data_IF_815826456204
#
_entry.id   IF_815826456204
#
_cell.length_a   1.000
_cell.length_b   1.000
_cell.length_c   1.000
_cell.angle_alpha   90.00
_cell.angle_beta   90.00
_cell.angle_gamma   90.00
#
_symmetry.space_group_name_H-M   'P 1'
#
loop_
_entity.id
_entity.type
_entity.pdbx_description
1 polymer ?
#
# COMPACT_ATOMS: atom_id res chain seq x y z
N UNK A 1 -19.43 -19.92 45.24
CA UNK A 1 -19.57 -20.31 43.64
C UNK A 1 -18.83 -18.91 42.89
N UNK A 2 -17.60 -18.91 42.83
CA UNK A 2 -16.83 -17.45 41.64
C UNK A 2 -17.15 -17.96 40.76
N UNK A 3 -17.88 -17.20 40.31
CA UNK A 3 -17.16 -17.62 38.49
C UNK A 3 -16.47 -16.33 38.51
N UNK A 4 -15.23 -17.00 37.70
CA UNK A 4 -13.88 -15.91 36.87
C UNK A 4 -14.41 -15.98 35.84
N UNK A 5 -14.84 -14.80 35.64
CA UNK A 5 -15.36 -14.13 33.85
C UNK A 5 -14.19 -14.20 33.33
N UNK A 6 -13.60 -15.02 32.63
CA UNK A 6 -12.04 -14.90 31.52
C UNK A 6 -12.05 -14.20 30.54
N UNK A 7 -12.01 -12.43 30.43
CA UNK A 7 -11.82 -11.70 29.59
C UNK A 7 -10.96 -12.34 28.58
N UNK A 8 -11.84 -12.93 27.47
CA UNK A 8 -11.19 -13.41 26.12
C UNK A 8 -10.67 -11.59 25.54
N UNK A 9 -9.14 -11.58 25.98
CA UNK A 9 -8.83 -10.60 24.79
C UNK A 9 -8.44 -10.85 23.53
N UNK A 10 -9.56 -11.08 22.48
CA UNK A 10 -9.11 -11.17 20.90
C UNK A 10 -8.45 -10.38 20.71
N UNK A 11 -6.94 -10.20 20.33
CA UNK A 11 -6.66 -9.23 19.54
C UNK A 11 -6.81 -8.93 18.65
N UNK A 12 -7.47 -7.82 18.55
CA UNK A 12 -8.27 -7.55 17.35
C UNK A 12 -7.55 -6.96 16.20
N UNK A 13 -7.09 -7.95 14.90
CA UNK A 13 -6.54 -7.99 14.06
C UNK A 13 -7.32 -6.00 13.33
N UNK A 14 -5.90 -5.67 13.03
CA UNK A 14 -6.38 -4.37 12.30
C UNK A 14 -6.93 -4.26 11.46
N UNK A 15 -8.09 -3.86 10.54
CA UNK A 15 -8.71 -4.18 9.42
C UNK A 15 -8.10 -2.91 8.88
N UNK A 16 -7.06 -3.42 7.63
CA UNK A 16 -6.65 -2.18 6.49
C UNK A 16 -7.71 -2.48 5.24
N UNK A 17 -8.99 -1.40 4.72
CA UNK A 17 -9.73 -1.78 4.51
C UNK A 17 -9.06 -1.19 2.52
N UNK A 18 -8.63 0.31 2.98
CA UNK A 18 -7.77 0.59 1.92
C UNK A 18 -6.51 -0.56 1.45
N UNK A 19 -5.81 -0.82 2.09
CA UNK A 19 -4.77 -2.24 1.09
C UNK A 19 -5.65 -3.24 0.89
N UNK A 20 -6.73 -3.42 0.91
CA UNK A 20 -7.37 -5.43 0.98
C UNK A 20 -7.99 -4.38 -0.50
N UNK A 21 -8.97 -3.31 -0.37
CA UNK A 21 -9.41 -2.66 -2.13
C UNK A 21 -8.60 -2.91 -3.32
N UNK A 22 -7.22 -2.54 -2.57
CA UNK A 22 -6.22 -2.24 -3.74
C UNK A 22 -5.44 -3.59 -4.22
N UNK A 23 -5.46 -4.61 -3.05
CA UNK A 23 -5.10 -6.25 -3.30
C UNK A 23 -6.22 -6.57 -4.55
N UNK A 24 -7.48 -6.56 -4.12
CA UNK A 24 -8.60 -7.48 -4.92
C UNK A 24 -8.63 -6.34 -6.16
N UNK A 25 -8.44 -5.23 -6.28
CA UNK A 25 -8.27 -4.42 -7.36
C UNK A 25 -7.01 -4.69 -8.20
N UNK A 26 -5.96 -4.84 -7.79
CA UNK A 26 -4.64 -5.06 -8.42
C UNK A 26 -5.32 -7.05 -8.81
N UNK A 27 -5.57 -8.04 -8.18
CA UNK A 27 -6.46 -9.06 -8.57
C UNK A 27 -7.05 -9.11 -10.05
N UNK A 28 -8.26 -8.20 -9.75
CA UNK A 28 -9.25 -7.96 -10.84
C UNK A 28 -8.44 -7.67 -12.36
N UNK A 29 -7.38 -6.50 -12.42
CA UNK A 29 -6.85 -6.27 -13.47
C UNK A 29 -6.45 -7.44 -13.94
N UNK A 30 -5.38 -8.10 -13.19
CA UNK A 30 -4.29 -9.08 -13.77
C UNK A 30 -5.83 -9.81 -14.52
N UNK A 31 -6.87 -10.50 -13.68
CA UNK A 31 -7.80 -11.32 -14.60
C UNK A 31 -8.11 -10.92 -15.88
N UNK A 32 -8.28 -9.58 -15.90
CA UNK A 32 -8.45 -8.68 -17.50
C UNK A 32 -7.47 -8.53 -18.02
N UNK A 33 -6.39 -8.16 -18.03
CA UNK A 33 -5.34 -7.84 -18.80
C UNK A 33 -4.12 -8.55 -18.49
N UNK A 34 -3.90 -9.80 -18.80
CA UNK A 34 -2.25 -10.67 -18.40
C UNK A 34 -1.35 -9.86 -18.82
N UNK A 35 -1.14 -9.08 -19.80
CA UNK A 35 0.19 -8.30 -19.80
C UNK A 35 0.25 -7.42 -18.95
N UNK A 36 -0.28 -7.14 -17.72
CA UNK A 36 -0.06 -6.03 -16.42
C UNK A 36 0.66 -7.01 -15.78
N UNK A 37 0.45 -8.62 -15.65
CA UNK A 37 0.61 -9.47 -14.63
C UNK A 37 1.84 -9.11 -13.80
N UNK A 38 3.06 -9.50 -14.43
CA UNK A 38 4.01 -9.09 -13.98
C UNK A 38 4.57 -7.66 -13.12
N UNK A 39 3.87 -6.24 -13.94
CA UNK A 39 3.98 -5.48 -13.31
C UNK A 39 3.07 -5.01 -11.93
N UNK A 40 1.89 -5.60 -12.02
CA UNK A 40 0.79 -5.60 -10.18
C UNK A 40 1.31 -6.41 -9.27
N UNK A 41 1.74 -8.00 -10.33
CA UNK A 41 2.47 -8.90 -9.04
C UNK A 41 3.55 -7.96 -8.45
N UNK A 42 4.41 -7.31 -8.82
CA UNK A 42 5.70 -6.41 -8.89
C UNK A 42 5.48 -5.92 -7.46
N UNK A 43 4.52 -5.12 -8.03
CA UNK A 43 4.27 -3.84 -7.54
C UNK A 43 3.41 -3.36 -6.37
N UNK A 44 2.23 -4.52 -6.06
CA UNK A 44 1.48 -4.76 -5.22
C UNK A 44 0.51 -5.96 -4.41
N UNK A 45 0.82 -6.90 -5.50
CA UNK A 45 0.33 -8.29 -4.61
C UNK A 45 1.66 -9.12 -4.25
N UNK A 46 2.55 -9.23 -4.73
CA UNK A 46 3.71 -9.71 -3.62
C UNK A 46 4.54 -8.94 -2.78
N UNK A 47 3.35 -7.89 -2.64
CA UNK A 47 4.02 -6.44 -1.07
C UNK A 47 3.27 -7.15 0.11
N UNK A 48 3.75 -7.00 0.94
CA UNK A 48 3.47 -6.83 2.14
C UNK A 48 2.54 -6.25 3.11
N UNK A 49 2.76 -4.83 2.56
CA UNK A 49 1.97 -3.85 3.16
C UNK A 49 1.62 -2.90 1.73
N UNK A 50 0.95 -2.05 2.69
CA UNK A 50 0.65 -1.12 1.60
C UNK A 50 2.02 0.25 1.37
N UNK A 51 2.72 0.56 2.75
CA UNK A 51 3.69 1.23 2.89
C UNK A 51 4.92 0.23 1.94
N UNK A 52 4.63 -0.93 1.56
CA UNK A 52 5.85 -1.74 0.92
C UNK A 52 5.60 -1.50 -0.44
N UNK A 53 4.07 -1.33 -0.72
CA UNK A 53 4.26 -1.30 -2.28
C UNK A 53 4.19 0.40 -2.23
N UNK A 54 4.01 1.31 -1.70
CA UNK A 54 4.30 2.76 -1.86
C UNK A 54 5.75 3.01 -2.05
N UNK A 55 6.74 2.36 -1.03
CA UNK A 55 7.83 2.65 -1.22
C UNK A 55 8.50 1.73 -2.63
N UNK A 56 8.25 0.26 -2.95
CA UNK A 56 8.82 -0.80 -4.19
C UNK A 56 8.69 1.18 -5.37
N UNK A 57 6.92 1.11 -5.70
CA UNK A 57 6.71 2.17 -6.90
C UNK A 57 7.30 3.18 -6.49
N UNK A 58 7.93 3.73 -5.70
CA UNK A 58 8.39 5.26 -5.67
C UNK A 58 9.50 4.83 -6.00
N UNK A 59 10.50 3.98 -5.36
CA UNK A 59 11.75 4.15 -6.00
C UNK A 59 11.86 3.50 -7.20
N UNK A 60 11.15 2.94 -7.79
CA UNK A 60 10.93 2.40 -9.05
C UNK A 60 11.02 3.63 -9.85
N UNK A 61 10.48 4.69 -10.04
CA UNK A 61 10.38 5.81 -10.77
C UNK A 61 11.32 7.06 -10.27
N UNK A 62 11.81 6.83 -9.39
CA UNK A 62 13.39 7.80 -8.65
C UNK A 62 14.47 7.29 -8.97
N UNK A 63 14.56 6.21 -9.41
CA UNK A 63 16.10 5.33 -9.94
C UNK A 63 16.47 5.81 -11.02
N UNK A 64 17.68 5.82 -11.55
CA UNK A 64 18.39 6.51 -12.08
C UNK A 64 20.00 6.42 -11.88
N UNK A 65 20.44 6.55 -12.93
CA UNK A 65 22.54 6.22 -13.07
C UNK A 65 22.89 6.45 -11.56
N UNK A 66 23.17 7.77 -11.26
CA UNK A 66 23.38 8.24 -10.31
C UNK A 66 23.32 7.38 -8.54
N UNK A 67 22.17 6.77 -8.71
CA UNK A 67 21.07 6.81 -7.50
C UNK A 67 20.13 5.32 -7.93
N UNK A 68 20.31 4.11 -6.96
CA UNK A 68 19.74 2.88 -8.08
C UNK A 68 18.36 2.91 -6.94
N UNK A 69 17.20 2.24 -7.19
CA UNK A 69 16.36 1.70 -6.56
C UNK A 69 16.06 1.24 -5.34
N UNK A 70 17.26 0.38 -5.18
CA UNK A 70 17.64 -0.42 -3.56
C UNK A 70 18.16 0.35 -2.68
N UNK A 71 18.87 1.26 -2.92
CA UNK A 71 19.00 2.48 -2.17
C UNK A 71 17.91 3.31 -1.75
N UNK A 72 17.09 3.73 -2.47
CA UNK A 72 16.14 4.73 -2.53
C UNK A 72 15.17 3.77 -1.26
N UNK A 73 14.63 2.48 -1.70
CA UNK A 73 14.13 1.83 -0.86
C UNK A 73 14.60 1.46 0.73
N UNK A 74 15.40 1.26 0.24
CA UNK A 74 16.23 1.61 2.13
C UNK A 74 15.90 2.72 3.10
N UNK A 75 16.51 3.78 2.04
CA UNK A 75 15.71 5.17 2.73
C UNK A 75 14.90 5.53 3.08
N UNK A 76 13.87 4.90 2.40
CA UNK A 76 12.25 4.80 2.61
C UNK A 76 12.06 4.26 3.67
N UNK A 77 12.21 2.46 4.27
CA UNK A 77 12.11 1.90 5.01
C UNK A 77 12.64 2.46 6.62
N UNK A 78 14.05 3.32 6.04
CA UNK A 78 14.39 3.62 7.37
C UNK A 78 12.98 4.83 8.08
N UNK A 79 12.77 5.98 6.56
CA UNK A 79 11.78 6.70 7.16
C UNK A 79 10.72 6.32 7.83
N UNK A 80 9.70 5.20 7.45
CA UNK A 80 8.92 4.53 8.33
C UNK A 80 9.24 3.88 9.15
N UNK A 81 10.44 3.74 9.93
CA UNK A 81 11.04 3.03 10.98
C UNK A 81 10.79 4.27 12.21
N UNK A 82 11.35 5.55 11.41
CA UNK A 82 11.05 6.34 12.47
C UNK A 82 9.93 7.49 12.26
N UNK A 83 9.00 7.50 11.41
CA UNK A 83 8.06 7.90 11.62
C UNK A 83 6.79 7.79 11.19
N UNK A 84 6.18 6.87 12.57
CA UNK A 84 4.94 6.23 12.81
C UNK A 84 3.85 6.69 12.59
N UNK A 85 3.43 7.86 12.04
CA UNK A 85 2.50 8.75 11.09
C UNK A 85 2.49 8.19 9.66
N UNK A 86 3.47 8.05 9.14
CA UNK A 86 3.33 7.76 7.65
C UNK A 86 2.41 7.16 7.23
N UNK A 87 2.25 5.46 7.23
CA UNK A 87 1.36 4.51 7.21
C UNK A 87 -0.34 5.77 7.24
N UNK A 88 -0.35 5.88 8.18
CA UNK A 88 -1.62 6.57 8.55
C UNK A 88 -1.71 7.76 7.16
N UNK A 89 -0.93 8.82 6.98
CA UNK A 89 -0.43 9.67 6.02
C UNK A 89 -0.92 9.10 4.42
N UNK A 90 -0.27 8.00 4.07
CA UNK A 90 -0.63 7.50 3.30
C UNK A 90 -1.86 7.19 2.49
N UNK A 91 -2.59 6.08 3.60
CA UNK A 91 -3.96 6.49 3.52
C UNK A 91 -4.84 7.37 3.56
N UNK A 92 -5.09 8.38 3.94
CA UNK A 92 -5.35 9.71 4.02
C UNK A 92 -5.44 10.09 2.71
N UNK A 93 -4.22 10.35 1.81
CA UNK A 93 -3.71 10.58 0.68
C UNK A 93 -4.58 9.78 -0.16
N UNK A 94 -4.47 8.54 -0.27
CA UNK A 94 -5.21 7.73 -0.94
C UNK A 94 -6.66 7.99 -0.90
N UNK A 95 -7.35 7.84 0.02
CA UNK A 95 -8.58 8.49 0.20
C UNK A 95 -8.80 9.42 -0.32
N UNK A 96 -8.53 10.75 0.40
CA UNK A 96 -8.44 12.25 -0.49
C UNK A 96 -8.30 11.83 -1.97
N UNK A 97 -7.45 11.48 -2.76
CA UNK A 97 -7.70 11.29 -4.54
C UNK A 97 -8.94 10.72 -4.67
N UNK A 98 -9.14 9.38 -4.16
CA UNK A 98 -10.87 8.85 -4.25
C UNK A 98 -12.04 9.69 -3.70
N UNK A 99 -12.25 10.30 -2.66
CA UNK A 99 -13.29 10.98 -2.51
C UNK A 99 -13.11 12.50 -3.29
N UNK A 100 -11.90 12.86 -3.96
CA UNK A 100 -12.22 14.45 -4.53
C UNK A 100 -12.16 14.22 -5.92
N UNK A 101 -11.30 13.42 -6.29
CA UNK A 101 -10.93 13.55 -8.21
C UNK A 101 -11.86 12.75 -8.51
N UNK A 102 -12.86 13.29 -9.69
CA UNK A 102 -14.08 12.72 -9.67
C UNK A 102 -13.27 11.29 -11.23
N UNK A 103 -12.20 11.55 -11.13
CA UNK A 103 -11.52 10.51 -12.30
C UNK A 103 -10.88 9.46 -11.89
N UNK A 104 -10.63 9.42 -10.54
CA UNK A 104 -10.50 8.56 -9.31
C UNK A 104 -11.13 7.39 -9.07
N UNK A 105 -11.28 6.32 -9.67
CA UNK A 105 -12.81 5.20 -9.06
C UNK A 105 -12.51 4.37 -8.92
N UNK A 106 -10.83 4.27 -7.94
CA UNK A 106 -9.96 3.04 -7.89
C UNK A 106 -9.25 3.52 -7.02
N UNK A 107 -8.96 2.67 -5.57
CA UNK A 107 -7.79 3.07 -4.71
C UNK A 107 -6.17 2.60 -5.07
N UNK A 108 -5.96 1.76 -6.50
CA UNK A 108 -5.17 1.56 -6.63
C UNK A 108 -4.16 2.52 -7.41
N UNK A 109 -5.29 3.70 -8.46
CA UNK A 109 -4.63 4.59 -9.23
C UNK A 109 -3.78 5.10 -8.68
N UNK A 110 -4.29 5.87 -7.03
CA UNK A 110 -3.14 7.13 -6.39
C UNK A 110 -1.80 6.00 -6.64
N UNK A 111 -1.63 5.11 -6.22
CA UNK A 111 -0.58 4.06 -5.52
C UNK A 111 0.43 4.44 -7.09
N UNK A 112 -0.25 3.89 -8.05
CA UNK A 112 0.37 3.29 -9.56
C UNK A 112 0.68 4.42 -10.44
N UNK A 113 -0.39 5.32 -10.36
CA UNK A 113 -0.65 6.01 -11.56
C UNK A 113 -0.22 7.69 -11.08
N UNK A 114 -0.82 8.26 -10.43
CA UNK A 114 -0.45 9.56 -10.23
C UNK A 114 0.64 9.94 -9.75
N UNK A 115 1.09 11.38 -10.17
CA UNK A 115 2.37 11.74 -9.68
C UNK A 115 2.59 12.91 -8.78
N UNK A 116 1.12 13.33 -8.32
CA UNK A 116 1.29 14.36 -7.46
C UNK A 116 0.62 14.20 -6.23
#
# INVERSE_FOLDING_TARGET
MNSISISRHSALQPVDPIWRSIRDEAMDAVNRDPLLAAFLYSTILNQESLEEAVIHRLAERLAHQDIGSDLIRQTFKSMLADDKDWPTIVRVDIQAYYDRDPACDRFIMPVLYFKG
#
